data_IF_742415209757
#
_entry.id   IF_742415209757
#
_cell.length_a   1.000
_cell.length_b   1.000
_cell.length_c   1.000
_cell.angle_alpha   90.00
_cell.angle_beta   90.00
_cell.angle_gamma   90.00
#
_symmetry.space_group_name_H-M   'P 1'
#
loop_
_entity.id
_entity.type
_entity.pdbx_description
1 polymer ?
#
# COMPACT_ATOMS: atom_id res chain seq x y z
N UNK A 1 33.17 -33.04 -48.85
CA UNK A 1 32.64 -32.02 -48.62
C UNK A 1 33.54 -30.68 -49.13
N UNK A 2 32.58 -29.70 -49.77
CA UNK A 2 32.95 -29.18 -50.65
C UNK A 2 33.77 -27.57 -49.91
N UNK A 3 34.80 -26.86 -50.66
CA UNK A 3 35.05 -25.77 -49.76
C UNK A 3 34.25 -24.60 -49.45
N UNK A 4 33.20 -24.88 -50.15
CA UNK A 4 31.87 -23.64 -49.63
C UNK A 4 31.39 -24.21 -48.19
N UNK A 5 31.21 -25.94 -47.81
CA UNK A 5 30.91 -26.24 -46.88
C UNK A 5 31.11 -25.86 -45.09
N UNK A 6 32.82 -26.30 -45.95
CA UNK A 6 34.00 -25.86 -44.69
C UNK A 6 33.83 -24.26 -44.64
N UNK A 7 33.67 -23.08 -44.84
CA UNK A 7 33.42 -21.83 -45.20
C UNK A 7 32.35 -21.51 -44.38
N UNK A 8 31.39 -22.21 -44.71
CA UNK A 8 29.80 -21.95 -44.42
C UNK A 8 30.31 -22.41 -42.72
N UNK A 9 30.46 -23.80 -42.42
CA UNK A 9 30.60 -24.11 -40.97
C UNK A 9 31.28 -23.43 -39.79
N UNK A 10 32.87 -22.72 -40.69
CA UNK A 10 33.48 -21.60 -39.87
C UNK A 10 32.31 -20.97 -39.33
N UNK A 11 31.66 -20.09 -40.02
CA UNK A 11 31.21 -18.74 -40.14
C UNK A 11 30.06 -19.28 -38.97
N UNK A 12 29.39 -20.28 -39.31
CA UNK A 12 28.82 -21.05 -38.06
C UNK A 12 28.57 -20.99 -37.11
N UNK A 13 30.07 -21.68 -36.92
CA UNK A 13 30.82 -21.76 -35.49
C UNK A 13 31.03 -20.90 -34.99
N UNK A 14 32.03 -19.55 -35.95
CA UNK A 14 32.32 -18.42 -34.92
C UNK A 14 30.81 -17.49 -34.45
N UNK A 15 30.11 -17.66 -35.18
CA UNK A 15 28.28 -17.33 -34.84
C UNK A 15 27.83 -18.01 -33.29
N UNK A 16 28.16 -19.00 -33.58
CA UNK A 16 27.54 -19.68 -32.07
C UNK A 16 28.33 -19.45 -31.23
N UNK A 17 30.02 -19.55 -31.24
CA UNK A 17 30.89 -18.70 -29.89
C UNK A 17 30.19 -17.01 -29.72
N UNK A 18 30.04 -16.24 -30.70
CA UNK A 18 29.41 -15.80 -30.47
C UNK A 18 28.03 -15.32 -29.12
N UNK A 19 27.21 -15.76 -30.09
CA UNK A 19 26.19 -16.64 -29.32
C UNK A 19 26.35 -17.23 -27.55
N UNK A 20 27.05 -17.95 -27.84
CA UNK A 20 27.41 -18.38 -26.12
C UNK A 20 28.42 -17.06 -25.47
N UNK A 21 28.90 -16.62 -25.97
CA UNK A 21 29.60 -15.44 -25.02
C UNK A 21 28.28 -14.05 -24.51
N UNK A 22 27.27 -14.15 -25.61
CA UNK A 22 26.07 -13.39 -25.26
C UNK A 22 25.62 -14.44 -24.49
N UNK A 23 25.10 -15.41 -24.56
CA UNK A 23 23.97 -16.34 -23.11
C UNK A 23 24.36 -16.26 -22.11
N UNK A 24 26.06 -16.61 -22.38
CA UNK A 24 26.72 -16.66 -21.18
C UNK A 24 26.74 -15.44 -19.80
N UNK A 25 26.79 -13.98 -20.61
CA UNK A 25 26.73 -12.72 -19.98
C UNK A 25 25.73 -12.26 -19.19
N UNK A 26 24.14 -12.72 -19.83
CA UNK A 26 22.96 -13.03 -19.79
C UNK A 26 22.64 -14.00 -18.64
N UNK A 27 23.20 -14.84 -19.13
CA UNK A 27 22.99 -15.70 -17.94
C UNK A 27 23.47 -15.34 -16.46
N UNK A 28 24.79 -14.72 -16.39
CA UNK A 28 25.54 -14.27 -15.64
C UNK A 28 24.83 -13.55 -14.47
N UNK A 29 24.04 -11.91 -15.65
CA UNK A 29 23.26 -11.06 -14.94
C UNK A 29 22.31 -11.38 -14.47
N UNK A 30 21.42 -12.70 -14.93
CA UNK A 30 19.90 -13.05 -14.22
C UNK A 30 20.23 -14.44 -12.83
N UNK A 31 21.69 -14.88 -12.90
CA UNK A 31 21.92 -15.38 -11.47
C UNK A 31 21.52 -15.13 -10.39
N UNK A 32 22.95 -13.97 -10.54
CA UNK A 32 23.09 -13.15 -9.65
C UNK A 32 23.76 -13.82 -8.39
N UNK A 33 25.12 -14.55 -8.93
CA UNK A 33 25.66 -15.99 -7.69
C UNK A 33 25.59 -15.10 -6.26
N UNK A 34 25.98 -14.13 -5.99
CA UNK A 34 26.37 -13.50 -4.42
C UNK A 34 24.73 -14.24 -3.48
N UNK A 35 23.76 -14.41 -4.34
CA UNK A 35 22.54 -14.49 -3.65
C UNK A 35 21.82 -15.55 -3.68
N UNK A 36 22.47 -16.20 -4.16
CA UNK A 36 21.61 -18.13 -4.69
C UNK A 36 22.63 -18.92 -3.77
N UNK A 37 21.87 -20.17 -3.37
CA UNK A 37 22.30 -21.37 -2.78
C UNK A 37 23.49 -22.07 -3.59
N UNK A 38 24.74 -22.14 -3.10
CA UNK A 38 25.60 -22.50 -3.98
C UNK A 38 25.17 -24.26 -5.01
N UNK A 39 24.40 -24.63 -4.25
CA UNK A 39 24.19 -26.35 -5.23
C UNK A 39 22.91 -25.69 -6.70
N UNK A 40 22.32 -24.47 -6.54
CA UNK A 40 21.63 -24.05 -7.43
C UNK A 40 22.14 -23.38 -8.40
N UNK A 41 23.42 -22.82 -8.15
CA UNK A 41 24.27 -22.24 -8.80
C UNK A 41 25.14 -23.54 -9.83
N UNK A 42 25.23 -24.59 -8.95
CA UNK A 42 25.73 -25.26 -10.18
C UNK A 42 24.90 -26.43 -10.68
N UNK A 43 23.51 -26.17 -10.22
CA UNK A 43 22.91 -27.38 -11.10
C UNK A 43 22.25 -26.46 -12.29
N UNK A 44 22.39 -24.75 -12.66
CA UNK A 44 22.65 -24.14 -13.15
C UNK A 44 23.28 -23.93 -14.34
N UNK A 45 24.64 -23.81 -14.06
CA UNK A 45 25.79 -24.23 -14.45
C UNK A 45 26.17 -25.24 -15.25
N UNK A 46 26.16 -26.51 -14.92
CA UNK A 46 25.62 -27.84 -15.57
C UNK A 46 24.47 -28.03 -16.85
N UNK A 47 23.30 -26.84 -16.82
CA UNK A 47 22.78 -27.26 -17.60
C UNK A 47 22.21 -26.47 -18.47
N UNK A 48 23.25 -25.27 -18.33
CA UNK A 48 23.77 -24.33 -18.85
C UNK A 48 24.56 -24.87 -20.12
N UNK A 49 25.79 -25.59 -19.55
CA UNK A 49 26.75 -25.83 -20.65
C UNK A 49 26.20 -27.41 -21.45
N UNK A 50 25.42 -28.33 -20.87
CA UNK A 50 25.03 -29.36 -21.42
C UNK A 50 23.62 -28.48 -22.67
N UNK A 51 22.87 -27.17 -22.53
CA UNK A 51 21.96 -27.00 -23.44
C UNK A 51 22.87 -26.29 -24.34
N UNK A 52 23.89 -25.72 -24.18
CA UNK A 52 25.03 -25.21 -24.99
C UNK A 52 25.81 -25.73 -26.01
N UNK A 53 26.19 -26.91 -25.34
CA UNK A 53 26.89 -28.31 -26.13
C UNK A 53 26.02 -28.69 -27.07
N UNK A 54 24.56 -28.84 -26.58
CA UNK A 54 23.10 -29.50 -27.75
C UNK A 54 23.71 -28.57 -28.59
N UNK A 55 23.33 -27.23 -28.29
CA UNK A 55 23.05 -25.76 -29.49
C UNK A 55 23.83 -25.98 -30.41
N UNK A 56 25.29 -26.03 -29.64
CA UNK A 56 26.55 -25.92 -30.67
C UNK A 56 26.65 -27.22 -31.18
N UNK A 57 26.16 -28.51 -30.82
CA UNK A 57 26.67 -30.02 -31.83
C UNK A 57 25.35 -29.88 -32.77
N UNK A 58 24.14 -29.58 -32.58
CA UNK A 58 22.81 -29.55 -33.49
C UNK A 58 22.90 -28.63 -34.49
N UNK A 59 23.80 -27.59 -33.94
CA UNK A 59 23.97 -26.66 -35.39
C UNK A 59 25.07 -27.06 -36.42
N UNK A 60 26.06 -27.73 -35.59
CA UNK A 60 27.11 -28.18 -36.15
C UNK A 60 26.77 -29.15 -37.39
N UNK A 61 25.72 -30.32 -36.55
CA UNK A 61 24.93 -31.31 -37.26
C UNK A 61 23.90 -30.79 -38.76
N UNK A 62 23.56 -29.91 -38.25
CA UNK A 62 22.93 -28.96 -39.58
C UNK A 62 23.82 -29.03 -40.75
N UNK A 63 24.68 -28.15 -40.22
CA UNK A 63 26.00 -27.86 -41.60
C UNK A 63 26.63 -28.81 -42.20
N UNK A 64 27.26 -29.39 -40.82
CA UNK A 64 28.20 -30.43 -41.47
C UNK A 64 28.09 -31.97 -41.12
N UNK A 65 26.91 -32.33 -41.16
CA UNK A 65 26.11 -33.89 -41.02
C UNK A 65 26.98 -34.26 -39.31
N UNK A 66 27.70 -33.21 -38.65
CA UNK A 66 28.14 -33.85 -37.17
C UNK A 66 29.64 -34.25 -37.29
N UNK A 67 30.12 -33.81 -38.14
CA UNK A 67 31.63 -34.31 -38.66
C UNK A 67 32.50 -33.43 -37.64
N UNK A 68 33.09 -33.66 -36.65
CA UNK A 68 33.65 -32.68 -35.49
C UNK A 68 35.03 -32.92 -35.83
N UNK A 69 35.63 -31.93 -36.05
CA UNK A 69 37.29 -31.53 -36.50
C UNK A 69 37.82 -30.60 -35.48
N UNK A 70 38.91 -30.17 -35.60
CA UNK A 70 39.37 -29.57 -34.83
C UNK A 70 39.45 -28.08 -34.78
N UNK A 71 39.58 -27.65 -36.27
CA UNK A 71 39.42 -26.41 -36.42
C UNK A 71 37.80 -25.73 -35.83
N UNK A 72 37.08 -26.24 -35.95
CA UNK A 72 35.34 -26.19 -35.14
C UNK A 72 35.72 -25.37 -34.15
N UNK A 73 36.18 -25.86 -33.52
CA UNK A 73 36.78 -25.49 -31.84
C UNK A 73 37.31 -24.18 -32.01
N UNK A 74 38.37 -23.96 -32.58
CA UNK A 74 39.39 -22.76 -32.65
C UNK A 74 38.48 -21.77 -33.36
N UNK A 75 36.89 -22.26 -34.36
CA UNK A 75 35.94 -21.09 -34.74
C UNK A 75 35.18 -20.83 -33.99
N UNK A 76 34.61 -21.44 -32.89
CA UNK A 76 33.79 -21.76 -31.23
C UNK A 76 35.15 -20.23 -30.69
N UNK A 77 36.18 -20.30 -30.27
CA UNK A 77 37.03 -19.78 -29.44
C UNK A 77 37.02 -18.99 -30.15
N UNK A 78 37.05 -18.29 -31.65
CA UNK A 78 37.77 -16.86 -32.04
C UNK A 78 36.47 -16.05 -32.08
N UNK A 79 35.41 -16.64 -32.34
CA UNK A 79 34.01 -16.16 -31.98
C UNK A 79 33.52 -15.85 -31.19
N UNK A 80 34.08 -16.14 -29.52
CA UNK A 80 34.06 -16.31 -28.57
C UNK A 80 34.77 -14.93 -27.78
N UNK A 81 36.52 -14.94 -28.30
CA UNK A 81 37.45 -14.11 -28.42
C UNK A 81 36.75 -12.67 -28.96
N UNK A 82 36.28 -12.33 -29.92
CA UNK A 82 35.70 -11.56 -31.00
C UNK A 82 34.29 -11.10 -29.83
N UNK A 83 33.72 -11.92 -29.62
CA UNK A 83 32.42 -11.31 -29.01
C UNK A 83 32.95 -10.55 -27.52
N UNK A 84 33.42 -11.06 -27.15
CA UNK A 84 34.19 -10.23 -25.80
C UNK A 84 35.33 -9.03 -25.90
N UNK A 85 35.88 -8.99 -26.92
CA UNK A 85 37.15 -8.21 -27.00
C UNK A 85 36.10 -6.75 -28.02
N UNK A 86 34.84 -7.15 -28.64
CA UNK A 86 33.89 -5.93 -29.62
C UNK A 86 32.59 -5.98 -29.10
N UNK A 87 31.77 -6.94 -28.39
CA UNK A 87 30.55 -6.85 -28.66
C UNK A 87 29.92 -6.67 -26.83
N UNK A 88 30.74 -7.35 -26.10
CA UNK A 88 30.37 -7.42 -24.61
C UNK A 88 30.10 -5.65 -24.58
N UNK A 89 30.78 -4.69 -24.60
CA UNK A 89 30.25 -3.51 -24.14
C UNK A 89 29.11 -3.36 -24.68
N UNK A 90 29.09 -3.28 -25.81
CA UNK A 90 27.45 -2.97 -26.86
C UNK A 90 26.37 -3.72 -26.31
N UNK A 91 26.31 -4.89 -26.08
CA UNK A 91 25.46 -6.13 -25.93
C UNK A 91 25.09 -6.05 -24.01
N UNK A 92 25.92 -5.44 -23.18
CA UNK A 92 25.83 -5.44 -21.81
C UNK A 92 24.76 -4.04 -21.70
N UNK A 93 25.08 -2.62 -22.23
CA UNK A 93 24.66 -1.34 -22.11
C UNK A 93 22.89 -1.82 -23.28
N UNK A 94 22.47 -2.70 -24.04
CA UNK A 94 21.49 -2.85 -24.58
C UNK A 94 20.70 -3.89 -23.42
N UNK A 95 21.28 -4.92 -23.28
CA UNK A 95 20.54 -5.83 -22.03
C UNK A 95 19.99 -4.92 -21.21
N UNK A 96 20.95 -4.08 -20.32
CA UNK A 96 20.41 -2.94 -19.20
C UNK A 96 19.53 -1.91 -20.01
N UNK A 97 19.65 -1.54 -20.71
CA UNK A 97 18.31 -0.40 -21.58
C UNK A 97 17.32 -1.43 -21.90
N UNK A 98 16.89 -2.54 -21.92
CA UNK A 98 16.05 -3.25 -21.61
C UNK A 98 15.13 -4.20 -20.90
N UNK A 99 16.40 -4.12 -19.86
CA UNK A 99 15.89 -4.33 -18.77
C UNK A 99 15.01 -3.51 -18.15
N UNK A 100 15.89 -1.94 -18.04
CA UNK A 100 15.13 -0.65 -17.13
C UNK A 100 14.27 -0.39 -18.63
N UNK A 101 13.95 -0.93 -19.60
CA UNK A 101 12.42 -0.98 -20.43
C UNK A 101 11.71 -1.42 -19.88
N UNK A 102 11.79 -2.79 -19.67
CA UNK A 102 10.65 -3.35 -18.92
C UNK A 102 10.17 -3.06 -17.64
N UNK A 103 11.16 -2.58 -16.68
CA UNK A 103 10.72 -2.11 -15.53
C UNK A 103 9.90 -1.04 -15.90
N UNK A 104 10.43 0.16 -16.64
CA UNK A 104 9.46 1.25 -16.55
C UNK A 104 8.19 0.46 -17.10
N UNK A 105 8.11 -0.05 -18.34
CA UNK A 105 6.64 -0.04 -18.28
C UNK A 105 6.17 -1.16 -17.57
N UNK A 106 6.41 -1.93 -16.95
CA UNK A 106 5.83 -2.75 -15.71
C UNK A 106 5.28 -1.28 -14.69
N UNK A 107 6.42 -0.66 -14.32
CA UNK A 107 6.00 0.26 -13.50
C UNK A 107 4.46 1.39 -13.66
N UNK A 108 4.56 1.75 -15.38
CA UNK A 108 3.95 2.29 -15.78
C UNK A 108 2.23 1.71 -15.84
N UNK A 109 2.11 0.17 -16.47
CA UNK A 109 0.77 -0.35 -15.88
C UNK A 109 0.93 -0.78 -14.05
N UNK A 110 1.62 -1.10 -13.23
CA UNK A 110 1.41 -1.06 -12.05
C UNK A 110 0.26 1.12 -11.84
N UNK A 111 1.16 1.94 -12.39
CA UNK A 111 1.04 3.23 -12.06
C UNK A 111 -0.95 3.48 -12.82
N UNK A 112 -0.89 2.67 -14.17
CA UNK A 112 -2.01 3.12 -14.27
C UNK A 112 -3.33 2.15 -13.59
N UNK A 113 -3.37 1.37 -13.18
CA UNK A 113 -4.09 0.03 -12.52
C UNK A 113 -3.88 0.97 -11.09
N UNK A 114 -3.45 1.77 -10.69
CA UNK A 114 -3.35 2.61 -9.22
C UNK A 114 -4.08 3.41 -9.63
N UNK A 115 -3.78 4.45 -10.43
CA UNK A 115 -4.76 5.61 -10.85
C UNK A 115 -6.46 5.07 -11.32
N UNK A 116 -6.47 4.22 -11.94
CA UNK A 116 -7.44 3.55 -12.65
C UNK A 116 -8.81 2.80 -11.92
N UNK A 117 -8.30 2.21 -11.26
CA UNK A 117 -8.75 1.50 -10.53
C UNK A 117 -8.57 1.64 -8.79
N UNK A 118 -7.32 1.82 -7.96
CA UNK A 118 -7.57 1.89 -6.43
C UNK A 118 -7.61 3.52 -6.50
N UNK A 119 -7.42 4.75 -6.91
CA UNK A 119 -8.17 6.10 -7.03
C UNK A 119 -9.65 6.32 -6.96
N UNK A 120 -10.39 6.03 -7.79
CA UNK A 120 -11.40 5.95 -8.34
C UNK A 120 -12.47 5.12 -6.89
N UNK A 121 -12.33 4.04 -6.40
CA UNK A 121 -13.09 3.41 -5.81
C UNK A 121 -12.60 3.69 -4.23
N UNK A 122 -11.25 4.37 -3.80
CA UNK A 122 -10.93 5.31 -2.60
C UNK A 122 -12.03 6.32 -2.38
N UNK A 123 -11.79 7.57 -3.87
CA UNK A 123 -12.51 8.93 -3.61
C UNK A 123 -14.61 8.13 -3.15
N UNK A 124 -14.66 6.71 -4.40
CA UNK A 124 -16.06 6.50 -3.81
C UNK A 124 -16.10 6.04 -2.35
N UNK A 125 -15.61 5.32 -1.99
CA UNK A 125 -15.53 5.15 -0.59
C UNK A 125 -15.74 6.14 0.35
N UNK A 126 -14.95 6.76 0.78
CA UNK A 126 -14.77 7.98 1.11
C UNK A 126 -16.14 9.03 1.05
N UNK A 127 -16.36 9.46 -0.57
CA UNK A 127 -17.75 10.18 -0.57
C UNK A 127 -19.20 9.43 0.07
N UNK A 128 -18.74 8.36 -0.25
CA UNK A 128 -20.10 7.51 0.74
C UNK A 128 -19.94 7.73 2.12
N UNK A 129 -19.05 7.30 2.76
CA UNK A 129 -18.83 7.75 4.22
C UNK A 129 -19.30 9.17 4.45
N UNK A 130 -18.59 10.20 3.89
CA UNK A 130 -18.70 11.64 3.60
C UNK A 130 -20.31 11.85 4.06
N UNK A 131 -20.88 11.58 3.37
CA UNK A 131 -22.84 11.50 3.27
C UNK A 131 -23.45 10.96 4.29
N UNK A 132 -22.80 9.66 4.51
CA UNK A 132 -23.38 8.61 5.86
C UNK A 132 -23.01 10.42 7.16
N UNK A 133 -22.03 10.46 7.55
CA UNK A 133 -21.61 11.62 8.75
C UNK A 133 -22.20 12.58 8.12
N UNK A 134 -22.61 13.10 7.36
CA UNK A 134 -23.55 14.49 6.85
C UNK A 134 -24.49 14.50 7.41
N UNK A 135 -25.47 13.57 7.07
CA UNK A 135 -26.93 13.00 7.16
C UNK A 135 -27.09 13.04 8.84
N UNK A 136 -26.20 12.19 9.33
CA UNK A 136 -26.26 12.24 10.79
C UNK A 136 -25.66 13.33 11.52
N UNK A 137 -24.72 14.18 11.03
CA UNK A 137 -24.37 15.50 11.82
C UNK A 137 -25.96 16.48 11.23
N UNK A 138 -26.71 16.27 10.38
CA UNK A 138 -27.58 16.90 10.30
C UNK A 138 -28.86 16.78 11.07
N UNK A 139 -29.05 15.23 11.28
CA UNK A 139 -29.97 14.94 12.16
C UNK A 139 -29.82 15.41 13.41
N UNK A 140 -28.38 15.45 14.37
CA UNK A 140 -28.12 15.51 15.04
C UNK A 140 -28.38 17.25 15.32
N UNK A 141 -28.14 17.89 14.68
CA UNK A 141 -28.43 19.78 14.74
C UNK A 141 -29.92 19.55 14.79
N UNK A 142 -30.52 19.29 13.77
CA UNK A 142 -31.99 19.36 13.72
C UNK A 142 -32.67 19.04 15.09
N UNK A 143 -32.00 17.76 15.71
CA UNK A 143 -32.58 17.02 17.04
C UNK A 143 -32.41 17.95 18.12
N UNK A 144 -31.15 18.96 17.64
CA UNK A 144 -30.75 19.40 19.23
C UNK A 144 -31.85 20.74 18.77
N UNK A 145 -32.01 21.81 18.29
CA UNK A 145 -32.65 22.84 17.56
C UNK A 145 -34.20 22.64 18.54
N UNK A 146 -34.63 21.24 17.73
CA UNK A 146 -36.11 20.93 18.39
C UNK A 146 -36.01 21.08 19.55
N UNK A 147 -35.20 20.15 20.18
CA UNK A 147 -35.20 20.05 21.69
C UNK A 147 -34.52 21.57 22.01
N UNK A 148 -34.37 22.35 21.72
CA UNK A 148 -33.73 24.03 22.32
C UNK A 148 -34.88 24.67 22.10
N UNK A 149 -36.07 24.50 21.33
CA UNK A 149 -37.14 24.97 20.77
C UNK A 149 -38.03 24.80 21.61
N UNK A 150 -38.44 23.24 22.40
CA UNK A 150 -39.31 23.22 23.18
C UNK A 150 -38.37 23.40 24.64
N UNK A 151 -37.62 23.69 24.89
CA UNK A 151 -36.94 23.70 26.44
C UNK A 151 -37.28 25.71 26.72
N UNK A 152 -37.42 26.34 25.41
CA UNK A 152 -37.91 27.83 24.94
C UNK A 152 -39.42 27.93 25.54
N UNK A 153 -39.97 27.22 24.71
CA UNK A 153 -41.82 27.09 24.93
C UNK A 153 -41.48 26.81 26.61
N UNK A 154 -41.15 25.55 26.74
CA UNK A 154 -41.68 25.76 28.54
C UNK A 154 -40.97 26.88 29.20
N UNK A 155 -40.10 27.07 29.13
CA UNK A 155 -39.94 28.12 30.01
C UNK A 155 -40.28 29.82 29.63
N UNK A 156 -40.61 29.59 28.21
CA UNK A 156 -42.13 30.44 28.30
C UNK A 156 -43.12 30.75 28.66
N UNK A 157 -43.80 29.46 28.76
CA UNK A 157 -44.80 28.80 29.90
C UNK A 157 -44.79 29.11 31.46
N UNK A 158 -43.53 28.88 31.52
CA UNK A 158 -43.16 28.89 33.30
C UNK A 158 -43.03 30.67 33.58
N UNK A 159 -42.50 31.30 32.88
CA UNK A 159 -42.45 32.31 32.86
C UNK A 159 -43.55 33.52 33.61
N UNK A 160 -44.68 33.14 32.67
CA UNK A 160 -45.95 33.71 33.65
C UNK A 160 -46.69 33.27 34.90
N UNK A 161 -46.60 32.29 34.86
CA UNK A 161 -46.61 31.33 35.99
C UNK A 161 -45.63 32.24 37.31
N UNK A 162 -44.37 32.17 37.00
CA UNK A 162 -43.87 32.97 38.02
C UNK A 162 -43.70 34.18 38.16
N UNK A 163 -44.23 35.18 37.29
CA UNK A 163 -44.59 36.53 37.51
C UNK A 163 -45.91 36.32 38.66
N UNK A 164 -46.62 35.91 37.96
CA UNK A 164 -48.11 35.33 38.97
C UNK A 164 -48.04 34.94 40.48
N UNK A 165 -46.94 34.20 40.75
CA UNK A 165 -46.38 33.58 41.98
C UNK A 165 -45.74 35.09 42.80
N UNK A 166 -44.60 35.81 41.99
CA UNK A 166 -44.49 37.06 42.52
C UNK A 166 -45.35 38.18 42.84
N UNK A 167 -46.39 38.18 42.48
CA UNK A 167 -47.34 39.14 42.50
C UNK A 167 -48.28 38.69 43.51
N UNK A 168 -47.87 37.42 43.94
CA UNK A 168 -48.82 37.10 44.93
C UNK A 168 -47.73 37.14 46.25
N UNK A 169 -46.34 37.23 45.99
CA UNK A 169 -45.71 37.32 46.85
C UNK A 169 -45.07 38.64 47.59
N UNK A 170 -46.02 39.25 46.84
CA UNK A 170 -46.06 41.29 47.41
C UNK A 170 -47.29 41.55 47.64
N UNK A 171 -48.50 40.57 47.86
CA UNK A 171 -49.45 40.54 48.37
C UNK A 171 -49.82 39.78 49.96
N UNK A 172 -48.85 38.96 49.73
CA UNK A 172 -48.93 38.25 51.24
C UNK A 172 -48.29 39.45 52.30
N UNK A 173 -49.05 39.01 53.58
CA UNK A 173 -48.99 39.72 54.61
C UNK A 173 -46.89 39.56 55.19
N UNK A 174 -46.64 40.42 56.28
CA UNK A 174 -45.24 39.86 56.73
C UNK A 174 -45.19 38.58 57.69
N UNK A 175 -46.05 38.75 58.19
CA UNK A 175 -45.99 37.06 58.82
C UNK A 175 -46.33 36.06 58.33
N UNK A 176 -46.95 35.44 56.93
CA UNK A 176 -46.51 34.34 56.32
C UNK A 176 -45.42 34.24 55.81
N UNK A 177 -44.53 35.19 55.58
CA UNK A 177 -43.11 35.72 54.90
C UNK A 177 -41.95 35.22 55.64
N UNK A 178 -42.36 35.04 57.25
CA UNK A 178 -41.39 34.87 58.10
C UNK A 178 -41.23 33.22 58.19
N UNK A 179 -42.61 32.72 58.05
CA UNK A 179 -43.45 30.82 58.12
C UNK A 179 -42.48 30.01 57.30
N UNK A 180 -42.56 30.96 55.38
CA UNK A 180 -41.96 30.56 54.62
C UNK A 180 -40.40 30.61 54.60
N UNK A 181 -40.07 31.41 55.01
CA UNK A 181 -38.69 31.74 55.58
C UNK A 181 -37.77 30.67 56.53
N UNK A 182 -38.75 30.76 57.91
CA UNK A 182 -38.08 29.53 58.58
C UNK A 182 -38.50 28.03 58.11
N UNK A 183 -39.07 27.38 57.17
CA UNK A 183 -39.26 26.54 56.36
C UNK A 183 -38.22 25.91 55.05
N UNK A 184 -38.03 27.39 54.78
CA UNK A 184 -36.86 27.58 53.87
C UNK A 184 -35.55 27.42 54.42
N UNK A 185 -35.54 27.97 55.59
CA UNK A 185 -34.22 27.68 56.02
C UNK A 185 -33.98 26.02 56.58
N UNK A 186 -35.24 25.73 57.58
CA UNK A 186 -34.99 24.06 57.74
C UNK A 186 -35.22 22.99 56.33
N UNK A 187 -35.53 23.45 55.08
CA UNK A 187 -35.03 22.66 54.17
C UNK A 187 -33.70 23.00 53.43
N UNK A 188 -33.27 24.02 53.54
CA UNK A 188 -31.67 24.46 52.60
C UNK A 188 -30.88 23.66 54.07
N UNK A 189 -31.02 23.73 55.37
CA UNK A 189 -30.42 22.81 56.20
C UNK A 189 -30.33 20.99 55.72
N UNK A 190 -31.63 20.35 54.79
CA UNK A 190 -31.28 19.36 54.60
C UNK A 190 -30.84 19.25 53.29
N UNK A 191 -30.87 20.21 52.37
CA UNK A 191 -30.67 20.24 51.20
C UNK A 191 -28.89 20.09 51.30
N UNK A 192 -28.34 20.88 52.46
CA UNK A 192 -26.85 20.86 52.58
C UNK A 192 -26.09 19.60 53.09
N UNK A 193 -27.41 18.50 53.36
CA UNK A 193 -26.96 17.37 54.29
C UNK A 193 -26.52 16.69 52.81
N UNK A 194 -27.74 16.20 52.28
CA UNK A 194 -27.86 15.83 50.84
C UNK A 194 -26.72 16.19 49.95
N UNK A 195 -26.18 17.48 50.09
CA UNK A 195 -25.45 17.23 49.04
C UNK A 195 -23.93 17.18 49.78
N UNK A 196 -23.63 17.04 51.16
CA UNK A 196 -22.22 16.75 51.68
C UNK A 196 -22.43 15.17 51.74
N UNK A 197 -23.14 14.54 51.90
CA UNK A 197 -23.43 13.04 51.61
C UNK A 197 -23.11 12.57 50.48
N UNK A 198 -23.74 13.09 49.13
CA UNK A 198 -23.35 13.25 47.40
C UNK A 198 -21.98 13.56 47.35
N UNK A 199 -21.35 14.03 47.97
CA UNK A 199 -20.03 14.67 47.57
C UNK A 199 -19.23 13.82 48.65
N UNK A 200 -19.30 13.60 49.62
CA UNK A 200 -18.57 12.06 50.14
C UNK A 200 -18.64 10.86 49.65
N UNK A 201 -20.30 10.33 49.17
CA UNK A 201 -19.95 9.73 48.47
C UNK A 201 -19.27 9.22 47.12
N UNK A 202 -19.53 10.42 46.12
CA UNK A 202 -18.18 10.70 44.73
C UNK A 202 -17.12 10.41 45.32
N UNK A 203 -16.20 11.29 46.39
CA UNK A 203 -15.18 10.97 46.46
C UNK A 203 -14.61 9.39 47.03
N UNK A 204 -15.73 8.98 48.13
CA UNK A 204 -15.19 7.44 48.36
C UNK A 204 -15.25 6.20 46.57
N UNK A 205 -15.93 6.88 45.84
CA UNK A 205 -16.09 6.16 44.71
C UNK A 205 -14.55 6.69 43.73
N UNK A 206 -13.97 7.71 43.98
CA UNK A 206 -12.90 8.39 43.17
C UNK A 206 -11.98 7.77 43.82
N UNK A 207 -11.49 6.95 45.16
CA UNK A 207 -10.03 7.21 45.96
C UNK A 207 -10.44 5.16 45.74
N UNK A 208 -10.93 4.67 45.22
CA UNK A 208 -10.91 2.73 45.08
C UNK A 208 -10.53 2.76 43.63
#
# INVERSE_FOLDING_TARGET
MTLSTQFATMLVMISMGVFFGASLDTYNRFLQRRKRKSWLVFLNDVLFMVIQGLLVFYTLFQVNKGDLRFYIFIAILCGFAAYQAMLKQWYLKSLEKMIKFCISVYRFLVKLINIFIYKPIYILITTLIAIIISIGKGLYTAAKWLLKCIVVLIKAALKPFQWMLTLLWKLIPKNIKKSVEKLYNKLAGKSLLLKNYYSNWKDKWKNK
#
